data_IF_574757605724
#
_entry.id   IF_574757605724
#
_cell.length_a   1.000
_cell.length_b   1.000
_cell.length_c   1.000
_cell.angle_alpha   90.00
_cell.angle_beta   90.00
_cell.angle_gamma   90.00
#
_symmetry.space_group_name_H-M   'P 1'
#
loop_
_entity.id
_entity.type
_entity.pdbx_description
1 polymer ?
#
# COMPACT_ATOMS: atom_id res chain seq x y z
N UNK A 1 2.22 8.13 30.12
CA UNK A 1 0.42 9.19 30.44
C UNK A 1 0.24 7.01 30.71
N UNK A 2 -0.82 7.04 31.72
CA UNK A 2 -1.63 6.10 32.03
C UNK A 2 -3.19 6.13 31.35
N UNK A 3 -3.24 5.04 30.09
CA UNK A 3 -4.26 5.04 29.07
C UNK A 3 -5.60 5.22 30.51
N UNK A 4 -6.52 6.33 30.00
CA UNK A 4 -7.45 6.10 30.52
C UNK A 4 -8.26 4.91 30.14
N UNK A 5 -8.65 4.11 31.97
CA UNK A 5 -9.09 3.09 32.06
C UNK A 5 -11.01 3.25 30.85
N UNK A 6 -11.05 4.16 30.45
CA UNK A 6 -12.62 4.05 29.49
C UNK A 6 -12.47 3.87 28.49
N UNK A 7 -11.14 4.18 27.59
CA UNK A 7 -10.59 3.95 26.66
C UNK A 7 -9.91 2.70 25.93
N UNK A 8 -9.45 2.43 27.27
CA UNK A 8 -9.04 0.48 27.53
C UNK A 8 -10.16 0.13 26.60
N UNK A 9 -11.50 -0.09 27.89
CA UNK A 9 -13.07 -0.79 27.26
C UNK A 9 -13.44 -0.52 25.77
N UNK A 10 -13.42 0.83 25.56
CA UNK A 10 -13.47 1.39 24.28
C UNK A 10 -12.81 0.53 23.05
N UNK A 11 -11.68 0.29 23.25
CA UNK A 11 -10.96 -0.64 22.14
C UNK A 11 -10.75 -1.89 22.37
N UNK A 12 -11.25 -2.33 23.53
CA UNK A 12 -11.62 -3.78 23.47
C UNK A 12 -13.23 -4.39 22.57
N UNK A 13 -13.62 -3.35 22.75
CA UNK A 13 -14.89 -3.42 22.26
C UNK A 13 -14.46 -2.82 20.64
N UNK A 14 -13.98 -2.13 20.02
CA UNK A 14 -13.35 -1.97 18.65
C UNK A 14 -12.95 -3.24 18.23
N UNK A 15 -12.06 -3.65 18.81
CA UNK A 15 -11.35 -5.52 18.28
C UNK A 15 -12.70 -6.19 18.65
N UNK A 16 -13.50 -6.51 19.04
CA UNK A 16 -14.83 -7.31 19.37
C UNK A 16 -15.70 -7.02 18.18
N UNK A 17 -15.68 -5.84 17.87
CA UNK A 17 -16.23 -5.83 16.73
C UNK A 17 -15.75 -5.91 15.15
N UNK A 18 -14.22 -5.91 15.41
CA UNK A 18 -13.82 -5.62 14.15
C UNK A 18 -13.44 -7.39 13.76
N UNK A 19 -12.94 -8.50 15.13
CA UNK A 19 -12.74 -9.73 15.05
C UNK A 19 -13.24 -10.38 13.52
N UNK A 20 -14.88 -10.53 13.40
CA UNK A 20 -15.54 -11.42 12.38
C UNK A 20 -14.67 -10.92 10.99
N UNK A 21 -14.58 -9.43 10.62
CA UNK A 21 -13.55 -8.88 9.60
C UNK A 21 -12.40 -9.83 9.23
N UNK A 22 -11.39 -10.18 10.50
CA UNK A 22 -10.28 -10.68 9.88
C UNK A 22 -10.08 -11.91 9.90
N UNK A 23 -9.36 -12.49 9.13
CA UNK A 23 -9.10 -13.82 8.88
C UNK A 23 -9.92 -14.80 7.35
N UNK A 24 -9.54 -15.81 7.22
CA UNK A 24 -9.81 -16.72 6.13
C UNK A 24 -9.27 -16.37 4.88
N UNK A 25 -9.08 -17.07 3.89
CA UNK A 25 -8.67 -16.67 2.69
C UNK A 25 -9.58 -16.09 1.59
N UNK A 26 -8.47 -14.43 1.42
CA UNK A 26 -9.57 -12.99 0.61
C UNK A 26 -9.14 -13.45 -0.60
N UNK A 27 -10.38 -14.73 -1.03
CA UNK A 27 -10.45 -14.95 -3.04
C UNK A 27 -10.59 -13.02 -3.76
N UNK A 28 -11.39 -12.22 -2.97
CA UNK A 28 -11.23 -11.44 -3.90
C UNK A 28 -9.87 -10.25 -3.84
N UNK A 29 -9.51 -10.44 -3.11
CA UNK A 29 -7.77 -9.77 -2.87
C UNK A 29 -6.84 -10.73 -4.65
N UNK A 30 -6.76 -12.05 -4.08
CA UNK A 30 -6.83 -12.87 -4.92
C UNK A 30 -6.94 -13.26 -6.44
N UNK A 31 -8.36 -12.65 -6.69
CA UNK A 31 -8.77 -12.45 -8.17
C UNK A 31 -8.29 -11.21 -8.43
N UNK A 32 -8.28 -10.24 -7.51
CA UNK A 32 -7.91 -8.85 -8.12
C UNK A 32 -6.16 -8.78 -7.94
N UNK A 33 -5.61 -9.26 -8.00
CA UNK A 33 -3.93 -10.05 -7.69
C UNK A 33 -3.72 -10.12 -8.99
N UNK A 34 -4.45 -11.46 -9.63
CA UNK A 34 -4.49 -12.34 -10.63
C UNK A 34 -4.74 -11.49 -12.34
N UNK A 35 -6.16 -10.43 -11.66
CA UNK A 35 -6.84 -9.27 -13.33
C UNK A 35 -5.80 -8.77 -13.06
N UNK A 36 -4.77 -7.84 -11.94
CA UNK A 36 -3.71 -6.96 -12.33
C UNK A 36 -2.61 -7.51 -12.68
N UNK A 37 -2.06 -8.65 -12.48
CA UNK A 37 -1.00 -9.06 -13.46
C UNK A 37 -0.98 -9.60 -14.39
N UNK A 38 -2.27 -10.56 -14.81
CA UNK A 38 -2.70 -10.78 -16.19
C UNK A 38 -3.20 -9.14 -17.49
N UNK A 39 -3.83 -8.23 -16.49
CA UNK A 39 -3.70 -6.88 -17.20
C UNK A 39 -2.68 -6.52 -17.37
N UNK A 40 -1.51 -6.28 -16.45
CA UNK A 40 -0.33 -5.40 -16.88
C UNK A 40 0.43 -6.22 -18.06
N UNK A 41 0.46 -8.13 -17.58
CA UNK A 41 1.58 -8.74 -18.87
C UNK A 41 0.68 -8.84 -20.15
N UNK A 42 -0.84 -8.51 -20.32
CA UNK A 42 -1.40 -8.45 -21.41
C UNK A 42 -1.26 -7.01 -22.10
N UNK A 43 -1.00 -6.01 -20.87
CA UNK A 43 -0.98 -4.22 -21.73
C UNK A 43 0.60 -4.29 -22.18
N UNK A 44 1.51 -4.51 -21.56
CA UNK A 44 2.91 -5.02 -22.53
C UNK A 44 2.64 -5.73 -23.74
N UNK A 45 2.17 -6.91 -23.86
CA UNK A 45 2.40 -7.70 -25.08
C UNK A 45 1.31 -7.03 -25.89
N UNK A 46 0.52 -6.32 -25.90
CA UNK A 46 -0.04 -5.87 -26.96
C UNK A 46 0.49 -4.69 -27.26
N UNK A 47 0.74 -3.65 -26.66
CA UNK A 47 1.62 -2.73 -27.00
C UNK A 47 2.92 -3.24 -28.18
N UNK A 48 3.50 -4.29 -27.55
CA UNK A 48 5.03 -4.95 -27.86
C UNK A 48 4.25 -5.21 -29.51
N UNK A 49 2.83 -5.99 -29.90
CA UNK A 49 2.47 -6.65 -30.76
C UNK A 49 1.53 -5.42 -31.51
N UNK A 50 2.00 -4.05 -31.42
CA UNK A 50 1.12 -3.15 -32.36
C UNK A 50 -0.45 -3.36 -31.95
N UNK A 51 -0.98 -4.22 -30.81
CA UNK A 51 -2.52 -3.99 -30.69
C UNK A 51 -2.84 -2.87 -29.89
N UNK A 52 -1.70 -2.36 -29.26
CA UNK A 52 -2.25 -0.99 -28.33
C UNK A 52 -1.16 -0.24 -28.71
N UNK A 53 -1.89 0.79 -28.58
CA UNK A 53 -0.59 2.14 -28.99
C UNK A 53 -0.08 2.73 -27.43
N UNK A 54 1.95 2.92 -27.38
CA UNK A 54 2.48 3.40 -26.02
C UNK A 54 1.83 4.35 -25.61
N UNK A 55 1.14 5.30 -25.88
CA UNK A 55 -0.15 6.34 -24.40
C UNK A 55 -1.19 5.42 -23.53
N UNK A 56 -1.71 4.74 -24.15
CA UNK A 56 -2.89 4.15 -23.73
C UNK A 56 -1.96 2.72 -23.05
N UNK A 57 -1.33 2.26 -23.21
CA UNK A 57 -0.62 1.19 -22.80
C UNK A 57 0.34 1.49 -21.45
N UNK A 58 0.98 2.45 -21.55
CA UNK A 58 1.69 3.77 -20.44
C UNK A 58 0.48 3.95 -18.87
N UNK A 59 -0.44 4.55 -19.83
CA UNK A 59 -1.28 5.32 -18.59
C UNK A 59 -1.93 3.78 -18.08
N UNK A 60 -2.52 3.13 -19.06
CA UNK A 60 -2.64 1.28 -17.98
C UNK A 60 -1.59 0.89 -16.93
N UNK A 61 -0.40 1.03 -17.39
CA UNK A 61 0.41 0.66 -16.90
C UNK A 61 0.77 1.28 -15.37
N UNK A 62 0.65 2.24 -15.40
CA UNK A 62 0.74 3.85 -14.28
C UNK A 62 -0.39 3.31 -13.31
N UNK A 63 -2.18 2.93 -13.82
CA UNK A 63 -3.13 2.60 -13.22
C UNK A 63 -2.83 0.92 -12.56
N UNK A 64 -2.40 0.18 -13.29
CA UNK A 64 -2.23 -1.01 -12.30
C UNK A 64 -0.91 -1.25 -11.80
N UNK A 65 0.08 0.04 -11.69
CA UNK A 65 1.27 0.04 -10.84
C UNK A 65 0.69 0.65 -9.20
N UNK A 66 -0.56 1.44 -9.44
CA UNK A 66 -1.42 1.96 -8.39
C UNK A 66 -2.34 0.65 -7.37
N UNK A 67 -2.62 -0.15 -8.49
CA UNK A 67 -3.59 -1.35 -8.19
C UNK A 67 -2.88 -2.50 -7.44
N UNK A 68 -1.39 -2.65 -7.53
CA UNK A 68 -0.85 -3.40 -7.58
C UNK A 68 0.21 -3.09 -6.09
N UNK A 69 -0.15 -2.64 -5.40
CA UNK A 69 0.21 -1.65 -4.45
C UNK A 69 -0.41 -2.07 -3.89
N UNK A 70 -1.97 -2.02 -3.77
CA UNK A 70 -3.01 -2.61 -2.70
C UNK A 70 -2.86 -4.17 -2.43
N UNK A 71 -2.10 -4.93 -3.25
CA UNK A 71 -1.86 -6.59 -3.53
C UNK A 71 -0.76 -6.47 -2.39
N UNK A 72 0.21 -5.90 -2.83
CA UNK A 72 1.46 -5.67 -1.57
C UNK A 72 1.51 -5.47 -0.61
N UNK A 73 0.60 -4.31 -0.13
CA UNK A 73 0.24 -3.66 1.30
C UNK A 73 -0.57 -5.34 1.78
N UNK A 74 -1.26 -5.71 1.18
CA UNK A 74 -2.05 -6.89 2.00
C UNK A 74 -1.32 -8.19 2.30
N UNK A 75 -0.72 -8.51 0.88
CA UNK A 75 0.38 -9.49 1.55
C UNK A 75 1.63 -8.89 2.97
N UNK A 76 2.11 -7.72 3.04
CA UNK A 76 2.67 -7.41 3.82
C UNK A 76 2.33 -7.46 5.31
N UNK A 77 0.96 -8.18 5.49
CA UNK A 77 0.16 -7.51 6.90
C UNK A 77 -0.74 -9.06 7.00
N UNK A 78 -0.48 -10.28 5.83
CA UNK A 78 -0.59 -11.46 5.59
C UNK A 78 -2.08 -11.64 5.66
N UNK A 79 -3.10 -10.36 4.67
CA UNK A 79 -4.25 -10.30 4.71
C UNK A 79 -5.01 -11.26 3.54
N UNK A 80 -4.19 -11.85 2.83
CA UNK A 80 -4.25 -12.81 1.54
C UNK A 80 -5.16 -13.90 2.23
N UNK A 81 -3.81 -14.44 3.10
CA UNK A 81 -4.12 -16.45 3.34
C UNK A 81 -4.90 -16.04 4.99
N UNK A 82 -4.71 -14.93 5.30
CA UNK A 82 -5.32 -14.59 6.84
C UNK A 82 -3.88 -15.02 7.76
N UNK A 83 -3.42 -14.80 8.92
CA UNK A 83 -2.61 -15.04 9.76
C UNK A 83 -3.35 -16.35 10.25
N UNK A 84 -1.19 -17.14 10.56
CA UNK A 84 -1.24 -18.59 10.74
C UNK A 84 -1.95 -19.76 9.98
N UNK A 85 -1.98 -19.43 8.53
CA UNK A 85 -2.86 -20.22 8.20
C UNK A 85 -1.68 -21.43 7.29
N UNK A 86 -2.26 -22.40 6.39
CA UNK A 86 -1.20 -23.05 5.87
C UNK A 86 -1.00 -22.43 4.09
N UNK A 87 -2.16 -22.04 3.91
CA UNK A 87 -1.84 -20.95 2.66
C UNK A 87 -1.12 -19.33 2.51
N UNK A 88 -0.12 -19.66 3.95
CA UNK A 88 0.38 -18.55 3.92
C UNK A 88 1.50 -17.99 2.31
N UNK A 89 2.10 -18.95 1.88
CA UNK A 89 2.46 -18.72 0.62
C UNK A 89 1.67 -17.79 -0.35
N UNK A 90 0.39 -18.18 -0.55
CA UNK A 90 -0.32 -17.08 -1.20
C UNK A 90 0.12 -15.01 -1.49
N UNK A 91 0.64 -14.94 0.25
CA UNK A 91 0.78 -13.49 0.66
C UNK A 91 1.90 -13.59 -0.11
N UNK A 92 3.25 -14.33 -0.13
CA UNK A 92 4.52 -14.15 -0.31
C UNK A 92 4.27 -14.52 -2.00
N UNK A 93 3.77 -15.30 -2.58
CA UNK A 93 3.88 -15.39 -3.80
C UNK A 93 2.73 -14.10 -4.93
N UNK A 94 2.32 -13.56 -4.39
CA UNK A 94 1.25 -12.27 -4.74
C UNK A 94 1.91 -10.93 -4.30
N UNK A 95 2.22 -11.26 -3.51
CA UNK A 95 3.08 -9.85 -2.74
C UNK A 95 4.64 -9.92 -3.55
N UNK A 96 5.42 -10.49 -3.90
CA UNK A 96 6.36 -10.69 -5.01
C UNK A 96 5.77 -10.31 -6.03
N UNK A 97 4.83 -11.08 -7.04
CA UNK A 97 4.30 -10.66 -8.20
C UNK A 97 3.77 -8.71 -8.33
N UNK A 98 3.46 -8.86 -6.87
CA UNK A 98 3.18 -7.08 -7.05
C UNK A 98 4.24 -6.58 -6.60
N UNK A 99 5.07 -6.74 -5.88
CA UNK A 99 6.32 -6.29 -6.12
C UNK A 99 7.38 -5.77 -7.30
N UNK A 100 7.12 -7.24 -7.98
CA UNK A 100 7.67 -7.08 -9.16
C UNK A 100 7.04 -5.83 -10.49
N UNK A 101 5.96 -5.77 -10.39
CA UNK A 101 4.80 -4.54 -11.00
C UNK A 101 5.29 -3.38 -10.45
N UNK A 102 5.48 -3.32 -9.18
CA UNK A 102 6.02 -1.82 -8.30
C UNK A 102 6.91 -1.71 -8.84
N UNK A 103 7.74 -2.34 -8.87
CA UNK A 103 9.88 -2.06 -9.11
C UNK A 103 9.64 -2.14 -7.37
N UNK A 104 9.30 -2.71 -6.45
CA UNK A 104 9.87 -2.54 -5.00
C UNK A 104 9.20 -3.71 -4.43
N UNK A 105 10.70 -4.96 -3.90
CA UNK A 105 10.13 -5.96 -3.77
C UNK A 105 9.63 -6.10 -1.98
N UNK A 106 9.10 -7.09 -1.99
CA UNK A 106 7.61 -7.43 -0.67
C UNK A 106 8.82 -7.36 0.71
N UNK A 107 9.87 -8.20 0.22
CA UNK A 107 10.63 -8.39 1.38
C UNK A 107 11.31 -7.21 1.80
N UNK A 108 12.02 -6.16 1.10
CA UNK A 108 11.97 -4.83 1.37
C UNK A 108 11.25 -4.21 1.94
N UNK A 109 9.46 -4.05 1.34
CA UNK A 109 8.62 -3.42 1.83
C UNK A 109 8.20 -3.44 3.22
N UNK A 110 7.97 -4.97 3.35
CA UNK A 110 7.60 -5.26 4.77
C UNK A 110 8.22 -4.74 6.02
N UNK A 111 9.32 -4.85 5.84
CA UNK A 111 10.51 -4.63 6.90
C UNK A 111 10.09 -2.61 7.01
N UNK A 112 9.63 -1.99 5.96
CA UNK A 112 9.86 -0.49 6.04
C UNK A 112 8.35 -0.11 6.71
N UNK A 113 7.28 -0.52 5.95
CA UNK A 113 6.14 -0.48 5.94
C UNK A 113 5.44 -0.81 7.52
N UNK A 114 6.49 -2.23 8.00
CA UNK A 114 5.71 -2.57 9.36
C UNK A 114 6.47 -1.98 10.77
N UNK A 115 7.69 -1.05 10.08
CA UNK A 115 8.24 -0.03 10.78
C UNK A 115 6.90 1.25 10.96
N UNK A 116 7.14 1.55 10.02
CA UNK A 116 6.11 2.66 10.08
C UNK A 116 4.60 2.41 10.53
N UNK A 117 3.81 1.46 10.63
CA UNK A 117 3.04 0.90 11.84
C UNK A 117 3.45 1.02 12.91
N UNK A 118 4.59 0.99 13.64
CA UNK A 118 4.81 0.84 14.90
C UNK A 118 5.78 2.05 15.53
N UNK A 119 5.53 2.94 14.63
CA UNK A 119 6.20 4.41 14.73
C UNK A 119 5.63 4.99 14.34
N UNK A 120 3.94 5.64 13.88
CA UNK A 120 3.70 6.15 12.80
C UNK A 120 3.83 7.58 13.53
N UNK A 121 3.97 8.33 12.37
CA UNK A 121 4.51 9.64 12.36
C UNK A 121 5.46 9.99 13.34
N UNK A 122 5.84 9.33 14.29
CA UNK A 122 7.14 9.85 14.72
C UNK A 122 8.32 10.52 14.12
N UNK A 123 8.57 11.77 14.39
CA UNK A 123 9.47 12.64 13.42
C UNK A 123 10.82 11.89 12.80
N UNK A 124 11.48 10.71 13.82
CA UNK A 124 12.82 10.33 13.90
C UNK A 124 12.61 8.81 13.30
N UNK A 125 11.90 8.17 14.19
CA UNK A 125 11.50 7.05 13.33
C UNK A 125 10.72 6.39 12.47
N UNK A 126 10.22 6.97 12.46
CA UNK A 126 9.04 6.36 10.84
C UNK A 126 9.81 6.95 9.70
N UNK A 127 10.24 5.74 8.93
CA UNK A 127 10.00 5.95 7.50
C UNK A 127 9.88 6.92 6.81
N UNK A 128 8.09 6.83 6.83
CA UNK A 128 7.49 7.77 5.98
C UNK A 128 6.91 8.99 6.02
N UNK A 129 8.25 9.62 7.33
CA UNK A 129 7.96 11.36 7.64
C UNK A 129 8.89 11.62 6.50
N UNK A 130 9.62 11.19 5.65
CA UNK A 130 10.05 11.90 4.81
C UNK A 130 9.24 12.34 3.33
N UNK A 131 7.53 11.73 3.64
CA UNK A 131 6.47 12.13 2.86
C UNK A 131 5.93 13.08 3.20
N UNK A 132 6.33 13.68 4.62
CA UNK A 132 5.34 14.49 5.42
C UNK A 132 5.35 16.08 4.29
N UNK A 133 4.42 16.82 4.01
CA UNK A 133 4.55 17.96 3.62
C UNK A 133 3.76 18.96 4.46
N UNK A 134 4.81 19.94 4.22
CA UNK A 134 4.17 21.28 5.69
C UNK A 134 3.44 22.18 4.49
N UNK A 135 2.10 22.34 4.93
CA UNK A 135 1.16 23.36 4.30
C UNK A 135 0.12 22.47 3.12
N UNK A 136 -0.19 23.26 2.24
CA UNK A 136 -1.44 22.45 1.81
C UNK A 136 -0.48 21.72 0.47
N UNK A 137 -0.60 20.58 0.00
CA UNK A 137 0.17 19.70 -0.81
C UNK A 137 -0.24 20.20 -2.26
N UNK A 138 0.78 20.21 -3.18
CA UNK A 138 0.51 20.58 -4.89
C UNK A 138 1.09 19.36 -5.52
N UNK A 139 1.15 19.29 -6.59
CA UNK A 139 1.76 18.87 -7.55
C UNK A 139 3.53 18.47 -7.64
N UNK A 140 3.93 19.78 -7.03
CA UNK A 140 5.23 19.98 -7.02
C UNK A 140 5.77 18.98 -5.54
N UNK A 141 5.51 19.29 -4.49
CA UNK A 141 5.48 18.93 -3.46
C UNK A 141 4.89 17.24 -3.32
N UNK A 142 4.15 16.98 -3.50
CA UNK A 142 4.14 15.65 -4.12
C UNK A 142 4.94 15.08 -4.95
N UNK A 143 5.65 15.36 -6.00
CA UNK A 143 6.18 15.33 -7.10
C UNK A 143 7.29 14.86 -6.33
N UNK A 144 8.31 15.38 -5.31
CA UNK A 144 8.82 15.30 -4.25
C UNK A 144 9.17 14.26 -3.35
N UNK A 145 7.78 14.32 -2.75
CA UNK A 145 7.31 13.13 -2.11
C UNK A 145 7.87 11.79 -2.36
N UNK A 146 7.07 11.76 -3.74
CA UNK A 146 7.13 9.87 -4.49
C UNK A 146 8.23 9.73 -4.84
N UNK A 147 9.47 11.08 -5.42
CA UNK A 147 10.81 10.54 -5.16
C UNK A 147 11.53 10.19 -4.16
N UNK A 148 10.88 11.44 -3.34
CA UNK A 148 12.08 10.55 -2.15
C UNK A 148 11.12 9.50 -1.33
N UNK A 149 10.32 9.10 -1.34
CA UNK A 149 9.36 7.66 -1.06
C UNK A 149 10.31 6.26 -1.59
N UNK A 150 10.53 6.25 -2.83
CA UNK A 150 11.86 5.11 -3.46
C UNK A 150 12.70 5.34 -2.91
N UNK A 151 13.80 6.45 -2.75
CA UNK A 151 15.13 6.54 -2.59
C UNK A 151 14.72 5.82 -0.46
N UNK A 152 13.93 6.25 -0.19
CA UNK A 152 13.77 5.96 1.56
C UNK A 152 13.33 4.33 1.44
N UNK A 153 12.79 3.66 0.82
CA UNK A 153 12.09 2.45 0.60
C UNK A 153 13.24 1.30 0.46
N UNK A 154 14.39 1.80 -0.06
CA UNK A 154 15.33 1.00 -0.32
C UNK A 154 16.63 1.87 0.79
N UNK A 155 16.90 2.98 1.39
CA UNK A 155 17.73 3.23 2.05
C UNK A 155 17.33 2.69 3.23
N UNK A 156 16.20 2.80 3.69
CA UNK A 156 15.40 2.56 5.26
C UNK A 156 16.39 0.77 5.52
N UNK A 157 15.87 0.19 4.13
CA UNK A 157 16.12 -1.66 4.11
C UNK A 157 17.83 -1.48 4.28
N UNK A 158 18.45 -0.55 3.91
CA UNK A 158 19.79 -0.96 4.10
C UNK A 158 20.39 -0.63 5.35
N UNK A 159 20.29 0.28 5.51
CA UNK A 159 20.95 1.23 6.59
C UNK A 159 19.91 0.64 8.08
N UNK A 160 18.61 -0.15 7.90
CA UNK A 160 18.06 -0.38 8.94
C UNK A 160 17.48 -2.00 9.45
N UNK A 161 16.72 -2.26 8.24
CA UNK A 161 16.05 -3.58 8.25
C UNK A 161 17.42 -4.86 8.30
N UNK A 162 18.47 -4.58 6.66
CA UNK A 162 19.17 -5.61 6.41
C UNK A 162 20.59 -6.10 7.76
N UNK A 163 20.57 -5.15 8.86
CA UNK A 163 21.79 -5.62 9.49
C UNK A 163 21.00 -6.54 10.65
N UNK A 164 19.75 -6.64 10.83
CA UNK A 164 18.94 -7.72 11.77
C UNK A 164 18.13 -8.61 11.27
N UNK A 165 18.18 -8.48 9.80
CA UNK A 165 17.25 -9.12 9.27
C UNK A 165 18.46 -10.82 9.09
N UNK A 166 17.67 -12.15 9.03
CA UNK A 166 18.32 -13.31 8.56
C UNK A 166 19.39 -13.54 7.44
N UNK A 167 19.80 -14.53 6.71
CA UNK A 167 20.78 -14.83 5.75
C UNK A 167 19.65 -15.43 4.84
N UNK A 168 18.61 -15.95 5.33
CA UNK A 168 17.36 -16.63 4.32
C UNK A 168 16.65 -14.85 3.66
N UNK A 169 16.13 -14.29 4.61
CA UNK A 169 15.70 -12.87 4.07
C UNK A 169 16.49 -11.92 3.20
N UNK A 170 17.67 -12.49 3.20
CA UNK A 170 18.82 -11.22 2.85
C UNK A 170 18.98 -11.73 1.12
N UNK A 171 18.92 -13.36 1.06
CA UNK A 171 18.83 -13.81 -0.25
C UNK A 171 17.31 -13.45 -1.12
N UNK A 172 16.48 -13.95 -0.08
CA UNK A 172 14.80 -13.36 -0.42
C UNK A 172 15.12 -12.16 -1.26
N UNK A 173 15.15 -11.26 -0.61
CA UNK A 173 15.43 -9.77 -1.07
C UNK A 173 16.13 -9.45 -2.51
N UNK A 174 17.38 -10.34 -1.97
CA UNK A 174 18.09 -10.05 -3.44
C UNK A 174 17.66 -10.62 -4.64
N UNK A 175 17.19 -12.04 -4.08
CA UNK A 175 16.47 -12.66 -5.48
C UNK A 175 15.35 -11.52 -5.94
N UNK A 176 14.31 -10.91 -5.21
CA UNK A 176 13.40 -9.92 -5.25
C UNK A 176 13.91 -9.06 -6.37
N UNK A 177 14.75 -8.11 -6.02
CA UNK A 177 15.53 -7.06 -6.48
C UNK A 177 15.97 -7.74 -8.18
N UNK A 178 16.59 -8.78 -7.79
CA UNK A 178 16.88 -9.62 -9.37
C UNK A 178 15.89 -10.31 -10.42
N UNK A 179 14.95 -10.75 -9.67
CA UNK A 179 13.94 -10.26 -11.03
C UNK A 179 13.24 -9.56 -11.26
N UNK A 180 13.51 -8.49 -10.69
CA UNK A 180 12.73 -7.39 -10.92
C UNK A 180 13.56 -6.29 -12.09
N UNK A 181 14.83 -6.22 -11.83
CA UNK A 181 15.60 -5.93 -12.57
C UNK A 181 16.14 -6.66 -13.59
N UNK A 182 16.22 -7.93 -13.83
CA UNK A 182 16.29 -9.31 -14.65
C UNK A 182 15.23 -9.00 -16.16
N UNK A 183 13.70 -8.84 -15.17
CA UNK A 183 12.63 -8.95 -16.25
C UNK A 183 12.62 -7.64 -17.32
N UNK A 184 12.82 -6.67 -16.63
CA UNK A 184 12.87 -5.51 -17.65
C UNK A 184 13.91 -5.34 -18.53
N UNK A 185 15.54 -5.66 -18.20
CA UNK A 185 16.30 -5.61 -18.90
C UNK A 185 16.34 -6.74 -19.63
N UNK A 186 15.81 -8.00 -20.03
CA UNK A 186 15.27 -8.86 -20.67
C UNK A 186 14.10 -8.71 -21.12
N UNK A 187 12.90 -8.13 -21.16
CA UNK A 187 12.16 -7.45 -22.19
C UNK A 187 13.27 -6.29 -23.19
N UNK A 188 14.26 -5.48 -22.67
CA UNK A 188 14.63 -4.73 -23.15
C UNK A 188 15.54 -5.13 -24.55
N UNK A 189 16.22 -6.06 -23.97
CA UNK A 189 16.91 -7.51 -24.77
C UNK A 189 15.85 -8.06 -25.68
N UNK A 190 15.13 -8.73 -25.64
CA UNK A 190 14.14 -9.48 -26.38
C UNK A 190 13.82 -8.05 -27.60
N UNK A 191 13.76 -7.10 -27.70
CA UNK A 191 13.90 -6.35 -28.71
C UNK A 191 12.94 -5.29 -28.25
N UNK A 192 12.19 -4.90 -27.29
CA UNK A 192 11.65 -3.88 -26.76
C UNK A 192 12.18 -3.31 -25.60
N UNK A 193 12.84 -2.32 -25.74
CA UNK A 193 13.63 -1.68 -25.04
C UNK A 193 12.82 -0.28 -24.63
N UNK A 194 11.85 0.23 -25.20
CA UNK A 194 11.14 1.35 -25.34
C UNK A 194 10.03 1.09 -24.79
N UNK A 195 9.32 -0.35 -24.31
CA UNK A 195 8.20 -0.51 -23.87
C UNK A 195 8.45 -1.12 -22.53
N UNK A 196 9.91 -1.64 -22.10
CA UNK A 196 10.72 -1.70 -20.49
C UNK A 196 10.95 -0.33 -20.20
N UNK A 197 11.48 0.57 -20.86
CA UNK A 197 11.42 2.07 -19.82
C UNK A 197 9.90 2.77 -19.87
N UNK A 198 9.51 2.53 -20.97
CA UNK A 198 8.42 3.41 -20.56
C UNK A 198 7.31 2.48 -19.64
N UNK A 199 6.99 1.13 -19.76
CA UNK A 199 5.43 0.97 -19.26
C UNK A 199 6.26 0.40 -18.14
N UNK A 200 7.12 0.13 -17.66
CA UNK A 200 7.63 -0.61 -16.19
C UNK A 200 8.66 0.32 -15.83
N UNK A 201 9.58 1.57 -16.15
CA UNK A 201 9.78 2.33 -15.23
C UNK A 201 9.57 3.60 -15.07
N UNK A 202 9.19 4.13 -16.01
CA UNK A 202 8.20 5.43 -16.37
C UNK A 202 7.13 5.38 -15.93
N UNK A 203 6.44 4.43 -16.35
CA UNK A 203 4.72 3.96 -15.64
C UNK A 203 4.87 4.06 -14.04
N UNK A 204 6.37 3.19 -13.57
CA UNK A 204 6.51 3.31 -12.03
C UNK A 204 6.28 4.46 -11.50
N UNK A 205 7.18 5.50 -11.71
CA UNK A 205 6.96 6.58 -11.29
C UNK A 205 5.59 7.47 -11.32
N UNK A 206 4.51 7.46 -12.34
CA UNK A 206 3.45 7.63 -12.24
C UNK A 206 2.88 7.25 -11.66
N UNK A 207 2.49 5.61 -11.16
CA UNK A 207 1.84 4.95 -10.45
C UNK A 207 2.36 5.16 -8.90
N UNK A 208 3.56 5.23 -8.62
CA UNK A 208 4.17 5.81 -7.41
C UNK A 208 3.81 7.23 -7.37
N UNK A 209 3.46 8.02 -7.39
CA UNK A 209 3.06 9.52 -7.31
C UNK A 209 1.60 9.28 -7.41
N UNK A 210 0.48 8.22 -7.61
CA UNK A 210 -0.45 8.22 -7.45
C UNK A 210 -1.00 8.11 -5.84
N UNK A 211 0.11 6.62 -6.14
CA UNK A 211 0.29 5.85 -4.42
C UNK A 211 0.53 7.13 -3.20
N UNK A 212 1.35 8.02 -3.73
CA UNK A 212 2.26 8.84 -2.15
C UNK A 212 1.06 9.68 -2.12
N UNK A 213 0.13 10.00 -3.38
CA UNK A 213 -0.92 11.30 -3.43
C UNK A 213 -2.15 10.56 -1.99
N UNK A 214 -2.28 9.52 -2.67
CA UNK A 214 -3.75 8.88 -2.18
C UNK A 214 -3.24 7.69 -0.82
N UNK A 215 -2.40 7.33 -0.41
CA UNK A 215 -1.99 6.33 -0.12
C UNK A 215 -1.08 6.88 1.46
N UNK A 216 -0.13 7.43 1.11
CA UNK A 216 0.54 8.17 1.81
C UNK A 216 -0.16 9.81 2.37
N UNK A 217 0.08 10.62 1.63
CA UNK A 217 0.08 11.95 2.32
C UNK A 217 -1.74 12.05 2.33
N UNK A 218 -2.44 11.77 1.60
CA UNK A 218 -4.13 12.61 1.81
C UNK A 218 -4.27 11.92 3.27
N UNK A 219 -3.86 10.70 3.73
CA UNK A 219 -4.86 9.80 4.59
C UNK A 219 -3.94 9.90 5.80
N UNK A 220 -2.58 10.69 5.99
CA UNK A 220 -1.60 11.39 6.90
C UNK A 220 -1.71 12.31 7.07
N UNK A 221 -1.90 13.35 6.22
CA UNK A 221 -1.30 14.34 6.76
C UNK A 221 -2.68 15.13 7.35
N UNK A 222 -1.87 16.17 8.31
CA UNK A 222 -0.48 16.85 8.26
C UNK A 222 0.63 16.16 9.13
N UNK A 223 0.73 14.44 9.52
CA UNK A 223 1.52 13.76 10.05
C UNK A 223 1.73 14.53 11.29
N UNK A 224 0.95 14.73 12.07
CA UNK A 224 1.03 15.61 13.90
C UNK A 224 0.33 14.54 14.50
N UNK A 225 -0.17 13.50 14.38
CA UNK A 225 -1.36 12.72 15.23
C UNK A 225 -0.35 11.98 15.92
N UNK A 226 -0.76 11.10 16.99
CA UNK A 226 0.32 10.27 17.42
C UNK A 226 -0.94 9.45 18.56
N UNK A 227 -0.99 7.96 18.00
CA UNK A 227 -1.89 7.28 19.12
C UNK A 227 -2.68 6.94 17.95
N UNK A 228 -3.35 4.93 18.69
CA UNK A 228 -3.91 4.16 17.84
C UNK A 228 -5.27 5.06 17.18
N UNK A 229 -5.88 5.74 17.58
CA UNK A 229 -6.70 6.56 16.76
C UNK A 229 -6.62 7.57 16.06
N UNK A 230 -5.28 8.03 16.27
CA UNK A 230 -5.20 9.34 15.81
C UNK A 230 -4.03 10.04 14.80
N UNK A 231 -3.22 8.82 14.68
CA UNK A 231 -1.96 8.73 13.43
C UNK A 231 -2.28 8.82 12.29
N UNK A 232 -3.46 8.40 11.77
CA UNK A 232 -4.46 8.51 10.40
C UNK A 232 -5.91 8.89 9.98
N UNK A 233 -6.61 8.93 9.05
CA UNK A 233 -7.44 9.41 9.22
C UNK A 233 -8.42 8.70 7.99
N UNK A 234 -10.19 9.10 8.32
CA UNK A 234 -10.76 8.75 7.10
C UNK A 234 -11.35 9.39 6.56
N UNK A 235 -11.53 9.38 5.31
CA UNK A 235 -12.36 10.71 4.15
C UNK A 235 -13.65 9.81 3.64
N UNK A 236 -14.00 11.01 4.31
CA UNK A 236 -15.69 10.08 3.59
C UNK A 236 -16.45 11.36 2.80
N UNK A 237 -16.74 10.93 1.40
CA UNK A 237 -17.67 11.65 0.45
C UNK A 237 -19.04 11.78 0.61
N UNK A 238 -20.04 12.58 -0.07
CA UNK A 238 -21.37 12.56 -0.07
C UNK A 238 -22.13 10.91 -0.49
N UNK A 239 -23.03 10.70 0.20
CA UNK A 239 -23.68 9.61 -0.18
C UNK A 239 -23.34 8.67 -1.66
N UNK A 240 -23.61 9.84 -3.09
CA UNK A 240 -23.92 9.33 -4.21
C UNK A 240 -22.59 9.24 -4.84
N UNK A 241 -21.37 9.92 -4.08
CA UNK A 241 -20.21 9.45 -4.61
C UNK A 241 -18.81 8.67 -3.74
N UNK A 242 -19.61 8.38 -2.44
CA UNK A 242 -18.82 7.81 -1.64
C UNK A 242 -18.24 6.13 -1.99
N UNK A 243 -19.20 5.62 -2.46
CA UNK A 243 -18.86 3.93 -3.19
C UNK A 243 -18.03 4.17 -3.90
N UNK A 244 -18.49 4.96 -5.14
CA UNK A 244 -17.59 4.57 -6.28
C UNK A 244 -16.00 4.91 -6.09
N UNK A 245 -15.88 6.28 -5.41
CA UNK A 245 -14.89 7.06 -5.02
C UNK A 245 -13.89 5.86 -3.82
N UNK A 246 -15.01 5.25 -2.76
CA UNK A 246 -13.79 4.00 -2.22
C UNK A 246 -13.39 2.60 -3.28
N UNK A 247 -14.31 2.68 -4.35
CA UNK A 247 -13.81 1.54 -5.15
C UNK A 247 -12.64 1.89 -6.11
N UNK A 248 -12.72 2.96 -6.39
CA UNK A 248 -11.36 3.30 -7.26
C UNK A 248 -10.40 3.62 -6.47
N UNK A 249 -10.76 4.40 -4.90
CA UNK A 249 -9.63 4.36 -4.48
C UNK A 249 -9.25 2.96 -3.24
N UNK A 250 -9.63 1.89 -4.10
CA UNK A 250 -9.30 0.44 -3.18
C UNK A 250 -9.57 0.56 -1.76
N UNK A 251 -10.71 0.79 -0.87
CA UNK A 251 -11.11 1.47 0.21
C UNK A 251 -9.79 2.47 0.90
N UNK A 252 -8.91 2.83 0.55
CA UNK A 252 -7.60 3.60 1.56
C UNK A 252 -8.48 4.93 2.38
N UNK A 253 -9.14 5.49 1.17
CA UNK A 253 -10.45 6.52 2.22
C UNK A 253 -10.12 6.09 3.62
N UNK A 254 -10.38 4.96 4.02
CA UNK A 254 -10.37 4.36 5.27
C UNK A 254 -9.13 4.14 6.08
N UNK A 255 -8.23 4.54 5.70
CA UNK A 255 -6.50 4.10 5.93
C UNK A 255 -6.41 4.42 7.66
N UNK A 256 -7.48 5.10 8.73
CA UNK A 256 -7.59 5.04 9.51
C UNK A 256 -7.86 3.19 10.64
N UNK A 257 -8.33 2.72 10.09
CA UNK A 257 -9.67 1.65 9.88
C UNK A 257 -8.37 0.41 9.96
N UNK A 258 -7.50 1.10 8.55
CA UNK A 258 -6.44 -0.50 8.41
C UNK A 258 -5.10 0.45 9.50
N UNK A 259 -4.81 1.00 9.60
CA UNK A 259 -3.74 1.01 11.45
C UNK A 259 -4.31 0.42 12.41
N UNK A 260 -5.66 0.98 12.83
CA UNK A 260 -6.50 0.70 13.54
C UNK A 260 -6.53 -1.43 13.74
N UNK A 261 -6.67 -1.70 12.48
CA UNK A 261 -6.82 -3.23 12.43
C UNK A 261 -5.66 -3.72 11.39
N UNK A 262 -5.01 -3.51 10.81
CA UNK A 262 -4.12 -3.88 9.59
C UNK A 262 -4.49 -5.36 9.55
N UNK A 263 -4.90 -6.36 9.88
CA UNK A 263 -5.20 -7.34 9.48
C UNK A 263 -6.87 -8.04 8.95
N UNK A 264 -7.18 -6.37 8.63
CA UNK A 264 -8.90 -6.40 8.23
C UNK A 264 -8.24 -6.58 6.71
N UNK A 265 -9.05 -7.46 5.44
CA UNK A 265 -8.59 -7.19 4.31
C UNK A 265 -9.24 -5.80 3.73
N UNK A 266 -8.71 -4.86 2.51
CA UNK A 266 -8.97 -3.82 2.30
C UNK A 266 -10.50 -3.68 1.98
N UNK A 267 -11.30 -4.32 1.41
CA UNK A 267 -12.56 -4.47 0.88
C UNK A 267 -13.41 -4.22 2.07
N UNK A 268 -13.24 -4.90 2.79
CA UNK A 268 -14.19 -4.78 4.17
C UNK A 268 -13.98 -3.51 5.28
N UNK A 269 -12.86 -2.59 4.84
CA UNK A 269 -12.57 -1.46 5.55
C UNK A 269 -13.94 -0.66 5.92
N UNK A 270 -14.90 -0.55 5.35
CA UNK A 270 -16.10 -0.32 5.49
C UNK A 270 -17.50 -0.48 6.35
N UNK A 271 -16.95 -1.77 6.44
CA UNK A 271 -18.09 -2.50 7.15
C UNK A 271 -17.37 -2.64 8.72
N UNK A 272 -15.77 -2.54 8.74
CA UNK A 272 -15.66 -2.29 10.18
C UNK A 272 -15.44 -0.74 10.57
N UNK A 273 -14.89 0.20 9.54
CA UNK A 273 -15.63 1.43 9.94
C UNK A 273 -16.85 1.92 10.54
N UNK A 274 -18.13 1.22 9.62
CA UNK A 274 -19.66 1.44 10.30
C UNK A 274 -19.71 1.10 11.24
N UNK A 275 -19.12 0.01 12.18
CA UNK A 275 -19.66 -0.77 13.12
C UNK A 275 -18.65 -0.28 14.82
N UNK A 276 -17.15 0.41 14.34
CA UNK A 276 -16.63 1.37 15.06
C UNK A 276 -16.55 2.57 15.12
N UNK A 277 -17.66 3.31 14.53
CA UNK A 277 -17.28 4.45 14.19
C UNK A 277 -17.79 5.38 15.13
N UNK A 278 -18.35 4.94 16.16
CA UNK A 278 -18.96 5.26 17.70
C UNK A 278 -17.90 5.69 18.26
N UNK A 279 -16.91 4.72 18.21
CA UNK A 279 -15.85 4.10 19.04
C UNK A 279 -14.56 5.39 18.56
N UNK A 280 -14.60 4.94 16.89
CA UNK A 280 -13.82 5.84 16.56
C UNK A 280 -14.08 8.15 17.21
N UNK A 281 -14.94 7.73 16.72
CA UNK A 281 -15.63 9.55 17.46
C UNK A 281 -14.75 9.68 18.72
N UNK A 282 -15.63 8.84 19.72
CA UNK A 282 -15.17 8.76 20.86
C UNK A 282 -13.79 9.03 21.29
N UNK A 283 -13.14 8.24 20.83
CA UNK A 283 -11.50 8.06 20.79
C UNK A 283 -10.64 9.60 19.68
N UNK A 284 -11.67 10.51 19.20
CA UNK A 284 -10.59 11.53 18.82
C UNK A 284 -10.30 11.32 17.52
N UNK A 285 -10.95 9.92 16.64
CA UNK A 285 -10.22 10.08 15.33
C UNK A 285 -10.58 11.07 14.71
N UNK A 286 -9.29 11.02 13.43
CA UNK A 286 -9.70 12.03 12.28
C UNK A 286 -10.94 11.21 11.29
N UNK A 287 -11.72 12.06 11.16
CA UNK A 287 -12.53 11.84 10.43
C UNK A 287 -13.35 12.77 9.71
N UNK A 288 -12.95 13.08 8.27
CA UNK A 288 -13.12 14.43 7.40
C UNK A 288 -14.45 13.65 6.52
N UNK A 289 -14.98 14.95 6.53
CA UNK A 289 -16.27 14.88 5.11
C UNK A 289 -15.55 15.80 4.30
N UNK A 290 -15.53 15.22 3.11
CA UNK A 290 -15.02 15.80 1.68
C UNK A 290 -16.35 16.11 0.54
N UNK A 291 -16.64 17.05 0.88
CA UNK A 291 -17.72 18.31 -0.36
C UNK A 291 -18.28 19.03 0.45
#
# INVERSE_FOLDING_TARGET
>A
MATNPDSLKLDREAMRLAKPSVGGVAWPTIAFAIGVAAVYAGTIAAVSIGRLGMAAGFGICSLLVYAAYTVLHEAVHSNISGFGQPTRWYNETLGMIAGFIMAIPLTIHRAEHLAHHRKTNDPEDDPDMVLAISGRPNLGSLSVASLRSIVKQYTFYWSSAWPTTTREERVKASAEMFVIVAGRLGLAVAGFPLEALMLTVFANLVGNLIIVTFFAVAVHHPNTGHGRYLDTSTLLFPGWVNAPITWLWLWQNYHSVHHLFPRVPFYRYTTVFERIQPIMVAQGAPIHQIG
#
